data_IF_918724526107
#
_entry.id   IF_918724526107
#
_cell.length_a   1.000
_cell.length_b   1.000
_cell.length_c   1.000
_cell.angle_alpha   90.00
_cell.angle_beta   90.00
_cell.angle_gamma   90.00
#
_symmetry.space_group_name_H-M   'P 1'
#
loop_
_entity.id
_entity.type
_entity.pdbx_description
1 polymer ?
#
# COMPACT_ATOMS: atom_id res chain seq x y z
N UNK A 1 -20.62 -14.79 -4.66
CA UNK A 1 -19.68 -13.92 -4.91
C UNK A 1 -19.03 -13.40 -3.69
N UNK A 2 -19.55 -12.37 -2.82
CA UNK A 2 -19.30 -12.09 -1.54
C UNK A 2 -18.39 -13.07 -0.83
N UNK A 3 -18.63 -14.35 -0.58
CA UNK A 3 -17.68 -14.91 0.66
C UNK A 3 -16.59 -15.59 -0.24
N UNK A 4 -16.70 -15.26 -1.36
CA UNK A 4 -14.95 -15.78 -2.19
C UNK A 4 -14.42 -14.56 -1.94
N UNK A 5 -14.48 -13.53 -2.19
CA UNK A 5 -13.63 -12.69 -2.16
C UNK A 5 -12.81 -12.31 -0.50
N UNK A 6 -13.99 -12.58 0.76
CA UNK A 6 -13.99 -12.45 1.87
C UNK A 6 -12.57 -13.80 2.34
N UNK A 7 -13.55 -15.13 1.75
CA UNK A 7 -12.29 -16.16 1.80
C UNK A 7 -10.98 -16.19 1.32
N UNK A 8 -10.78 -15.19 0.23
CA UNK A 8 -9.57 -15.11 -0.67
C UNK A 8 -8.40 -13.94 0.30
N UNK A 9 -9.30 -12.97 1.48
CA UNK A 9 -8.61 -12.16 2.46
C UNK A 9 -8.47 -13.27 3.59
N UNK A 10 -9.16 -14.28 4.10
CA UNK A 10 -9.03 -15.08 5.03
C UNK A 10 -7.46 -16.03 4.38
N UNK A 11 -7.38 -16.11 2.88
CA UNK A 11 -6.46 -16.96 2.95
C UNK A 11 -4.88 -16.32 2.56
N UNK A 12 -5.15 -14.87 2.27
CA UNK A 12 -3.96 -14.35 2.37
C UNK A 12 -3.35 -14.09 3.50
N UNK A 13 -3.67 -13.91 4.67
CA UNK A 13 -4.09 -13.56 5.84
C UNK A 13 -2.82 -14.76 6.72
N UNK A 14 -3.52 -16.02 6.29
CA UNK A 14 -3.07 -17.47 7.05
C UNK A 14 -1.61 -17.39 5.77
N UNK A 15 -1.77 -17.24 4.76
CA UNK A 15 -0.10 -17.31 3.93
C UNK A 15 0.80 -16.42 4.37
N UNK A 16 0.55 -15.16 4.43
CA UNK A 16 1.61 -13.95 5.17
C UNK A 16 2.18 -14.64 6.36
N UNK A 17 1.06 -15.10 7.66
CA UNK A 17 1.55 -15.53 8.85
C UNK A 17 2.53 -16.74 8.90
N UNK A 18 2.27 -17.87 7.42
CA UNK A 18 2.37 -19.15 7.65
C UNK A 18 4.15 -19.02 6.84
N UNK A 19 4.31 -17.97 5.97
CA UNK A 19 5.42 -17.67 4.96
C UNK A 19 6.42 -16.57 5.16
N UNK A 20 5.96 -16.14 6.69
CA UNK A 20 6.43 -14.53 7.21
C UNK A 20 7.35 -13.91 5.58
N UNK A 21 6.50 -13.35 4.63
CA UNK A 21 7.19 -12.95 3.57
C UNK A 21 8.30 -11.73 4.02
N UNK A 22 9.72 -11.31 3.31
CA UNK A 22 10.52 -10.50 3.73
C UNK A 22 9.93 -8.89 2.83
N UNK A 23 9.84 -8.22 3.52
CA UNK A 23 9.52 -6.76 2.82
C UNK A 23 10.58 -6.11 2.99
N UNK A 24 11.61 -5.83 2.04
CA UNK A 24 12.23 -4.88 1.87
C UNK A 24 11.47 -3.50 1.93
N UNK A 25 12.03 -2.60 2.65
CA UNK A 25 10.99 -1.23 2.67
C UNK A 25 12.28 0.04 2.76
N UNK A 26 11.73 0.76 1.10
CA UNK A 26 12.70 2.07 1.20
C UNK A 26 11.10 3.25 1.93
N UNK A 27 11.23 3.17 3.18
CA UNK A 27 10.24 3.92 3.98
C UNK A 27 10.56 5.50 3.82
N UNK A 28 9.97 6.07 4.34
CA UNK A 28 10.38 7.78 5.07
C UNK A 28 10.43 8.18 6.81
N UNK A 29 11.13 8.79 6.97
CA UNK A 29 11.77 9.03 8.59
C UNK A 29 10.63 8.62 9.40
N UNK A 30 9.24 9.44 8.96
CA UNK A 30 8.25 9.40 9.99
C UNK A 30 7.44 7.86 9.90
N UNK A 31 7.38 6.94 9.12
CA UNK A 31 7.23 6.02 9.04
C UNK A 31 7.43 4.88 9.12
N UNK A 32 8.95 4.50 9.21
CA UNK A 32 9.64 3.56 9.48
C UNK A 32 9.24 2.57 10.65
N UNK A 33 8.99 3.25 11.86
CA UNK A 33 8.71 2.56 13.13
C UNK A 33 7.31 1.89 13.03
N UNK A 34 6.25 2.79 12.38
CA UNK A 34 4.85 1.75 12.55
C UNK A 34 4.74 1.01 11.28
N UNK A 35 5.66 1.13 10.20
CA UNK A 35 5.85 0.29 8.64
C UNK A 35 6.37 -0.96 9.35
N UNK A 36 7.60 -0.59 10.29
CA UNK A 36 8.53 -2.23 10.77
C UNK A 36 6.98 -2.91 11.39
N UNK A 37 7.06 -2.25 12.71
CA UNK A 37 5.73 -2.99 14.15
C UNK A 37 4.57 -3.63 13.06
N UNK A 38 4.04 -3.18 11.88
CA UNK A 38 2.56 -3.21 11.21
C UNK A 38 3.14 -4.80 10.36
N UNK A 39 4.31 -4.55 9.90
CA UNK A 39 4.62 -5.68 9.37
C UNK A 39 4.93 -6.83 10.12
N UNK A 40 5.59 -6.73 11.33
CA UNK A 40 5.83 -7.69 12.45
C UNK A 40 4.06 -8.26 12.92
N UNK A 41 3.63 -7.33 13.12
CA UNK A 41 2.14 -7.84 13.82
C UNK A 41 1.46 -8.46 12.61
N UNK A 42 1.36 -8.37 11.68
CA UNK A 42 0.37 -9.59 10.35
C UNK A 42 1.74 -10.98 10.74
N UNK A 43 2.70 -10.80 10.53
CA UNK A 43 3.18 -11.67 10.24
C UNK A 43 4.33 -11.78 9.06
N UNK A 44 5.30 -10.93 8.88
CA UNK A 44 5.57 -10.49 8.19
C UNK A 44 7.18 -9.60 8.63
N UNK A 45 8.39 -10.11 7.69
CA UNK A 45 9.42 -9.87 8.35
C UNK A 45 9.93 -8.51 7.58
N UNK A 46 9.91 -7.99 7.78
CA UNK A 46 10.41 -6.16 7.74
C UNK A 46 12.27 -5.62 7.32
N UNK A 47 12.12 -5.68 6.42
CA UNK A 47 14.08 -5.47 6.13
C UNK A 47 14.01 -3.88 5.75
N UNK A 48 14.36 -2.79 6.37
CA UNK A 48 14.50 -1.57 6.75
C UNK A 48 15.63 -0.82 5.93
N UNK A 49 16.03 -1.23 4.78
CA UNK A 49 17.73 -0.92 4.07
C UNK A 49 17.11 0.07 3.14
N UNK A 50 18.19 0.69 3.07
CA UNK A 50 18.10 2.25 2.38
C UNK A 50 19.51 2.23 1.65
N UNK A 51 20.53 1.70 1.75
CA UNK A 51 21.87 1.90 1.56
C UNK A 51 22.10 1.73 -0.42
N UNK A 52 22.07 2.25 -1.36
CA UNK A 52 22.50 1.67 -2.90
C UNK A 52 23.32 0.66 -2.55
N UNK A 53 24.18 0.35 -1.82
CA UNK A 53 25.19 -0.75 -2.22
C UNK A 53 24.53 -1.79 -1.66
N UNK A 54 23.69 -1.81 -1.00
CA UNK A 54 22.69 -3.07 -0.44
C UNK A 54 21.72 -3.40 -1.51
N UNK A 55 21.52 -2.82 -2.21
CA UNK A 55 20.04 -2.57 -3.56
C UNK A 55 20.20 -3.92 -4.58
N UNK A 56 21.06 -4.61 -4.94
CA UNK A 56 21.48 -5.75 -5.79
C UNK A 56 21.51 -6.86 -4.63
N UNK A 57 21.81 -7.16 -2.95
CA UNK A 57 21.77 -7.57 -2.57
C UNK A 57 20.15 -8.18 -2.12
N UNK A 58 19.88 -7.02 -1.70
CA UNK A 58 18.34 -7.04 -0.69
C UNK A 58 17.18 -7.44 -2.10
N UNK A 59 17.49 -7.40 -3.64
CA UNK A 59 16.98 -7.63 -4.51
C UNK A 59 16.96 -8.93 -4.72
N UNK A 60 18.12 -9.90 -4.54
CA UNK A 60 18.59 -10.92 -4.89
C UNK A 60 17.72 -12.06 -4.07
N UNK A 61 18.08 -11.01 -2.56
CA UNK A 61 17.13 -11.97 -1.64
C UNK A 61 16.15 -12.02 -1.45
N UNK A 62 15.04 -10.97 -2.04
CA UNK A 62 13.81 -10.72 -2.16
C UNK A 62 13.12 -12.09 -2.86
N UNK A 63 13.94 -11.66 -4.92
CA UNK A 63 13.65 -13.24 -5.32
C UNK A 63 13.70 -14.69 -4.78
N UNK A 64 14.96 -14.63 -4.20
CA UNK A 64 15.10 -15.91 -3.92
C UNK A 64 14.25 -16.42 -2.64
N UNK A 65 13.76 -15.79 -1.90
CA UNK A 65 12.27 -16.15 -0.81
C UNK A 65 11.05 -15.78 -1.20
N UNK A 66 11.04 -15.31 -2.28
CA UNK A 66 9.51 -14.32 -2.72
C UNK A 66 9.04 -13.54 -2.03
N UNK A 67 10.38 -12.27 -1.52
CA UNK A 67 9.94 -10.98 -0.64
C UNK A 67 9.18 -9.76 -2.27
N UNK A 68 9.10 -8.71 -1.17
CA UNK A 68 8.23 -7.68 -2.45
C UNK A 68 9.49 -6.48 -1.92
N UNK A 69 9.85 -5.45 -2.45
CA UNK A 69 9.94 -4.14 -2.05
C UNK A 69 8.86 -3.08 -1.88
N UNK A 70 8.81 -2.23 -0.95
CA UNK A 70 7.96 -0.89 -0.93
C UNK A 70 8.91 0.64 -0.94
N UNK A 71 8.45 1.58 -2.02
CA UNK A 71 9.00 2.52 -2.09
C UNK A 71 8.62 3.90 -1.52
N UNK A 72 8.55 4.70 -0.46
CA UNK A 72 7.86 5.68 -0.56
C UNK A 72 8.53 6.68 0.37
N UNK A 73 7.87 7.93 -0.80
CA UNK A 73 8.96 9.23 -1.36
C UNK A 73 8.79 9.90 -0.28
N UNK A 74 8.10 10.16 1.37
CA UNK A 74 7.44 11.04 1.86
C UNK A 74 8.77 12.17 2.03
N UNK A 75 9.67 11.63 2.74
CA UNK A 75 10.76 12.51 3.06
C UNK A 75 12.28 11.89 2.42
N UNK A 76 12.03 12.04 0.54
CA UNK A 76 13.23 11.90 -0.18
C UNK A 76 13.89 13.39 0.11
N UNK A 77 15.38 13.15 -0.08
CA UNK A 77 16.54 14.43 -0.34
C UNK A 77 16.90 13.57 -1.79
N UNK A 78 18.05 14.40 -2.45
CA UNK A 78 18.61 13.96 -3.41
C UNK A 78 19.60 12.44 -3.11
N UNK A 79 20.39 12.05 -2.20
CA UNK A 79 20.56 10.87 -1.59
C UNK A 79 19.48 9.71 -2.02
N UNK A 80 18.59 9.83 -1.16
CA UNK A 80 17.28 9.12 -1.07
C UNK A 80 16.99 8.86 -2.28
N UNK A 81 16.72 9.78 -2.94
CA UNK A 81 16.49 9.45 -4.65
C UNK A 81 17.00 8.53 -5.26
N UNK A 82 18.67 8.53 -5.40
CA UNK A 82 18.93 7.79 -6.09
C UNK A 82 19.13 6.27 -5.68
N UNK A 83 19.20 6.01 -4.32
CA UNK A 83 18.87 5.21 -3.66
C UNK A 83 18.03 4.09 -3.93
N UNK A 84 16.87 4.92 -4.01
CA UNK A 84 15.47 4.60 -4.28
C UNK A 84 15.44 3.59 -5.72
N UNK A 85 15.73 4.84 -6.41
CA UNK A 85 15.93 4.20 -8.07
C UNK A 85 16.80 3.04 -8.16
N UNK A 86 18.04 2.75 -7.64
CA UNK A 86 18.59 1.95 -7.69
C UNK A 86 18.08 0.78 -6.92
N UNK A 87 17.19 0.52 -6.14
CA UNK A 87 16.24 -0.11 -5.47
C UNK A 87 15.33 -0.48 -6.84
N UNK A 88 14.73 0.47 -6.85
CA UNK A 88 13.50 0.24 -7.85
C UNK A 88 14.42 -0.54 -9.07
N UNK A 89 15.60 -0.09 -9.85
CA UNK A 89 15.71 -0.64 -10.93
C UNK A 89 16.02 -2.00 -10.36
N UNK A 90 17.10 -2.03 -9.50
CA UNK A 90 17.12 -4.03 -9.07
C UNK A 90 16.17 -4.83 -8.84
N UNK A 91 15.36 -4.32 -8.05
CA UNK A 91 13.66 -4.76 -8.09
C UNK A 91 12.96 -5.41 -9.70
N UNK A 92 12.97 -4.30 -10.47
CA UNK A 92 12.70 -4.84 -12.21
C UNK A 92 13.35 -5.68 -12.60
N UNK A 93 14.81 -5.43 -12.66
CA UNK A 93 15.81 -6.66 -13.06
C UNK A 93 15.70 -7.90 -12.68
N UNK A 94 15.32 -7.84 -11.77
CA UNK A 94 15.17 -9.26 -11.01
C UNK A 94 13.68 -9.69 -10.78
N UNK A 95 12.76 -9.10 -11.22
CA UNK A 95 11.57 -9.41 -11.32
C UNK A 95 10.41 -9.68 -10.08
N UNK A 96 11.20 -8.73 -8.92
CA UNK A 96 10.91 -8.19 -7.53
C UNK A 96 9.69 -7.82 -7.74
N UNK A 97 8.15 -8.31 -6.77
CA UNK A 97 7.33 -7.43 -7.62
C UNK A 97 7.60 -5.93 -6.22
N UNK A 98 6.86 -4.99 -6.35
CA UNK A 98 7.16 -4.00 -5.55
C UNK A 98 5.83 -2.91 -5.87
N UNK A 99 5.83 -2.06 -4.70
CA UNK A 99 4.83 -1.08 -4.53
C UNK A 99 5.57 0.38 -4.71
N UNK A 100 4.71 1.16 -5.15
CA UNK A 100 5.58 2.91 -5.17
C UNK A 100 4.32 3.26 -4.27
N UNK A 101 4.42 3.98 -3.27
CA UNK A 101 4.04 5.42 -2.77
C UNK A 101 4.40 6.65 -2.81
N UNK A 102 3.28 7.24 -3.87
CA UNK A 102 3.89 8.61 -4.42
C UNK A 102 3.62 9.96 -3.05
N UNK A 103 3.91 10.01 -2.31
CA UNK A 103 3.78 10.39 -0.69
C UNK A 103 3.69 12.25 -1.22
N UNK A 104 2.97 13.06 -1.26
CA UNK A 104 2.76 14.42 -1.48
C UNK A 104 3.22 14.52 -2.90
N UNK A 105 3.01 13.78 -3.94
CA UNK A 105 2.67 13.96 -5.34
C UNK A 105 1.91 15.04 -5.53
N UNK A 106 2.28 16.05 -6.39
CA UNK A 106 1.52 17.36 -6.84
C UNK A 106 2.16 18.50 -5.80
N UNK A 107 2.32 18.69 -5.05
CA UNK A 107 2.86 19.24 -3.88
C UNK A 107 4.16 19.86 -4.12
N UNK A 108 5.55 19.59 -5.15
CA UNK A 108 6.55 20.22 -5.29
C UNK A 108 6.96 19.56 -6.57
N UNK A 109 7.86 20.15 -7.47
CA UNK A 109 8.76 19.61 -8.84
C UNK A 109 9.30 18.39 -8.24
N UNK A 110 9.93 18.47 -7.58
CA UNK A 110 11.01 17.60 -7.09
C UNK A 110 9.81 16.33 -6.49
N UNK A 111 8.47 15.67 -5.95
CA UNK A 111 8.20 15.18 -5.73
C UNK A 111 7.68 14.64 -7.61
N UNK A 112 7.07 15.19 -8.24
CA UNK A 112 6.18 14.71 -9.22
C UNK A 112 7.71 14.11 -9.89
N UNK A 113 8.68 14.88 -9.94
CA UNK A 113 10.13 13.93 -11.29
C UNK A 113 10.41 12.92 -10.81
N UNK A 114 10.42 12.66 -9.06
CA UNK A 114 10.74 11.77 -8.72
C UNK A 114 9.76 10.63 -8.81
N UNK A 115 8.53 10.61 -8.58
CA UNK A 115 7.38 10.27 -9.32
C UNK A 115 7.48 9.59 -10.73
N UNK A 116 7.73 10.44 -11.47
CA UNK A 116 7.99 9.68 -12.91
C UNK A 116 9.41 9.08 -13.19
N UNK A 117 10.63 9.50 -12.51
CA UNK A 117 11.42 8.50 -12.70
C UNK A 117 11.32 7.30 -12.46
N UNK A 118 10.77 6.99 -10.83
CA UNK A 118 10.31 5.75 -10.40
C UNK A 118 9.32 4.88 -11.43
N UNK A 119 8.55 5.75 -11.79
CA UNK A 119 7.16 4.61 -12.85
C UNK A 119 8.18 4.31 -13.88
N UNK A 120 9.20 4.68 -14.41
CA UNK A 120 10.19 4.54 -15.18
C UNK A 120 10.39 2.96 -15.01
N UNK A 121 10.52 2.26 -13.76
CA UNK A 121 10.83 1.05 -13.55
C UNK A 121 9.54 0.25 -13.48
N UNK A 122 8.65 0.12 -13.60
CA UNK A 122 7.17 -0.02 -13.66
C UNK A 122 6.62 -1.14 -12.75
N UNK A 123 6.15 -0.08 -11.50
CA UNK A 123 5.89 -0.94 -9.82
C UNK A 123 5.01 -2.10 -10.17
N UNK A 124 5.48 -2.75 -9.55
CA UNK A 124 3.74 -3.76 -9.28
C UNK A 124 2.41 -3.49 -9.30
N UNK A 125 2.52 -2.12 -8.22
CA UNK A 125 1.50 -1.27 -7.53
C UNK A 125 2.04 -0.16 -7.26
N UNK A 126 1.23 1.11 -8.09
CA UNK A 126 1.31 2.27 -7.42
C UNK A 126 0.26 2.77 -6.21
N UNK A 127 0.27 3.29 -5.12
CA UNK A 127 -0.91 3.16 -4.16
C UNK A 127 -0.68 4.68 -3.55
N UNK A 128 -1.83 5.37 -3.36
CA UNK A 128 -2.15 6.50 -2.91
C UNK A 128 -2.89 6.93 -2.85
N UNK A 129 -3.55 8.31 -1.90
CA UNK A 129 -5.10 8.73 -1.61
C UNK A 129 -4.94 9.33 -3.08
N UNK A 130 -6.50 9.91 -3.38
CA UNK A 130 -7.14 10.52 -4.64
C UNK A 130 -6.34 11.74 -4.81
N UNK A 131 -6.24 12.57 -3.97
CA UNK A 131 -4.84 13.84 -4.76
C UNK A 131 -4.00 13.51 -5.27
N UNK A 132 -3.00 12.32 -5.04
CA UNK A 132 -1.99 11.56 -5.26
C UNK A 132 -1.87 11.04 -6.63
N UNK A 133 -2.60 10.22 -6.41
CA UNK A 133 -3.43 9.60 -7.87
C UNK A 133 -3.80 10.31 -9.26
N UNK A 134 -4.66 11.57 -8.53
CA UNK A 134 -5.24 11.98 -9.95
C UNK A 134 -3.86 13.30 -9.57
N UNK A 135 -2.97 13.72 -9.00
CA UNK A 135 -1.23 14.14 -9.30
C UNK A 135 -0.68 13.21 -10.63
N UNK A 136 -0.88 12.30 -10.08
CA UNK A 136 0.22 11.21 -10.83
C UNK A 136 -0.52 11.04 -12.25
N UNK A 137 -1.86 11.22 -12.49
CA UNK A 137 -2.41 11.41 -13.74
C UNK A 137 -2.26 12.79 -14.57
N UNK A 138 -0.98 13.94 -13.79
CA UNK A 138 -1.32 14.18 -14.54
C UNK A 138 -2.42 15.78 -14.65
N UNK A 139 -3.58 15.27 -13.70
CA UNK A 139 -4.66 16.15 -13.93
C UNK A 139 -4.53 17.16 -12.46
N UNK A 140 -4.60 18.66 -13.02
CA UNK A 140 -3.93 19.77 -12.12
C UNK A 140 -5.27 19.52 -10.85
N UNK A 141 -4.76 19.38 -9.77
CA UNK A 141 -5.43 20.10 -7.94
C UNK A 141 -6.86 19.51 -7.72
N UNK A 142 -6.96 18.94 -7.49
CA UNK A 142 -8.09 18.94 -6.20
C UNK A 142 -8.56 20.40 -5.78
N UNK A 143 -8.64 20.90 -6.36
CA UNK A 143 -9.38 22.96 -5.86
C UNK A 143 -10.32 22.37 -4.42
N UNK A 144 -9.61 23.08 -3.12
CA UNK A 144 -10.22 23.37 -2.26
C UNK A 144 -11.67 23.08 -2.43
N UNK A 145 -12.47 22.40 -2.28
CA UNK A 145 -13.53 22.65 -2.01
C UNK A 145 -15.13 21.90 -3.52
N UNK A 146 -14.22 20.42 -3.37
CA UNK A 146 -15.05 19.63 -4.78
C UNK A 146 -15.52 18.39 -3.74
N UNK A 147 -17.03 18.38 -3.43
CA UNK A 147 -17.63 17.54 -2.99
C UNK A 147 -17.02 16.17 -2.98
N UNK A 148 -17.06 15.15 -1.96
CA UNK A 148 -16.20 13.88 -1.34
C UNK A 148 -16.38 12.89 -2.80
N UNK A 149 -17.95 12.91 -3.06
CA UNK A 149 -18.16 11.93 -4.20
C UNK A 149 -17.53 12.21 -5.33
N UNK A 150 -17.98 13.60 -5.84
CA UNK A 150 -17.08 13.96 -7.30
C UNK A 150 -15.56 13.52 -7.01
N UNK A 151 -14.90 13.84 -6.17
CA UNK A 151 -13.40 13.64 -6.15
C UNK A 151 -13.43 12.03 -6.04
N UNK A 152 -13.92 11.18 -5.61
CA UNK A 152 -13.67 9.66 -5.73
C UNK A 152 -13.89 9.22 -7.13
N UNK A 153 -14.95 9.55 -7.95
CA UNK A 153 -15.53 9.05 -9.27
C UNK A 153 -13.78 9.46 -10.12
N UNK A 154 -13.44 11.19 -9.72
CA UNK A 154 -12.61 11.53 -10.89
C UNK A 154 -10.98 10.85 -10.43
N UNK A 155 -10.62 10.60 -9.29
CA UNK A 155 -9.74 9.57 -9.02
C UNK A 155 -9.61 8.01 -8.98
N UNK A 156 -11.09 7.32 -9.59
CA UNK A 156 -11.19 5.97 -10.32
C UNK A 156 -10.71 6.12 -11.31
N UNK A 157 -11.24 7.12 -12.21
CA UNK A 157 -11.12 7.44 -13.46
C UNK A 157 -9.39 7.59 -14.09
N UNK A 158 -9.12 8.23 -12.77
CA UNK A 158 -7.18 8.68 -13.39
C UNK A 158 -6.44 7.51 -13.01
N UNK A 159 -7.02 6.46 -11.71
CA UNK A 159 -6.43 5.26 -11.60
C UNK A 159 -6.51 4.36 -12.56
N UNK A 160 -7.59 4.12 -13.12
CA UNK A 160 -7.87 3.34 -14.36
C UNK A 160 -6.94 3.33 -15.64
N UNK A 161 -7.06 5.16 -15.72
CA UNK A 161 -5.99 5.38 -17.28
C UNK A 161 -4.46 5.26 -17.05
N UNK A 162 -3.98 5.58 -15.38
CA UNK A 162 -2.56 5.50 -15.01
C UNK A 162 -2.65 3.27 -15.01
N UNK A 163 -3.06 2.69 -14.45
CA UNK A 163 -2.60 1.35 -14.81
C UNK A 163 -2.99 0.51 -15.89
N UNK A 164 -3.78 1.01 -16.77
CA UNK A 164 -3.97 0.52 -18.53
C UNK A 164 -2.44 0.96 -19.03
N UNK A 165 -2.42 2.63 -19.06
CA UNK A 165 -1.19 3.36 -19.64
C UNK A 165 0.29 2.66 -19.16
N UNK A 166 0.41 2.31 -17.97
CA UNK A 166 1.67 1.53 -17.34
C UNK A 166 1.48 0.04 -16.97
N UNK A 167 0.56 -0.37 -17.31
CA UNK A 167 0.35 -1.84 -17.33
C UNK A 167 0.94 -2.02 -15.70
N UNK A 168 0.05 -1.85 -14.80
CA UNK A 168 0.26 -1.92 -13.12
C UNK A 168 -1.23 -2.02 -12.49
N UNK A 169 -1.14 -1.93 -11.55
CA UNK A 169 -2.20 -2.33 -10.77
C UNK A 169 -2.36 -0.82 -10.07
N UNK A 170 -3.09 -0.06 -9.92
CA UNK A 170 -3.15 1.36 -8.75
C UNK A 170 -4.74 0.83 -7.66
N UNK A 171 -4.04 1.51 -6.78
CA UNK A 171 -4.81 1.47 -5.53
C UNK A 171 -4.73 2.58 -5.10
N UNK A 172 -6.62 3.38 -5.14
CA UNK A 172 -6.95 4.34 -4.36
C UNK A 172 -7.53 4.43 -3.02
N UNK A 173 -6.74 5.27 -1.92
CA UNK A 173 -7.38 4.54 -0.53
C UNK A 173 -8.09 6.27 -0.51
N UNK A 174 -9.08 6.36 0.35
CA UNK A 174 -10.17 7.42 0.52
C UNK A 174 -11.29 6.61 1.68
N UNK A 175 -12.56 7.67 1.29
CA UNK A 175 -13.61 7.35 2.03
C UNK A 175 -14.22 5.46 1.92
N UNK A 176 -14.18 5.65 0.61
CA UNK A 176 -14.06 3.90 -0.18
C UNK A 176 -12.63 3.84 -0.87
N UNK A 177 -11.88 2.65 -0.42
CA UNK A 177 -10.65 3.05 -1.42
C UNK A 177 -11.31 1.69 -2.72
N UNK A 178 -10.16 1.22 -3.82
CA UNK A 178 -10.55 1.41 -4.63
C UNK A 178 -8.87 0.59 -5.36
N UNK A 179 -9.24 -0.59 -6.12
CA UNK A 179 -8.01 -1.36 -6.56
C UNK A 179 -8.26 -1.38 -7.70
N UNK A 180 -7.65 -1.50 -9.14
CA UNK A 180 -7.73 -1.43 -10.30
C UNK A 180 -6.68 -1.78 -11.35
N UNK A 181 -6.78 -3.06 -12.37
CA UNK A 181 -5.77 -3.08 -13.19
C UNK A 181 -6.43 -2.13 -14.82
N UNK A 182 -7.66 -1.21 -14.54
CA UNK A 182 -7.85 -0.78 -15.56
C UNK A 182 -8.89 -1.47 -16.30
N UNK A 183 -9.06 -2.89 -16.02
CA UNK A 183 -10.21 -3.90 -16.57
C UNK A 183 -11.49 -4.15 -15.53
N UNK A 184 -10.32 -4.66 -14.13
CA UNK A 184 -11.24 -5.18 -13.08
C UNK A 184 -11.22 -4.36 -12.12
N UNK A 185 -12.13 -4.08 -11.78
CA UNK A 185 -12.02 -3.02 -10.31
C UNK A 185 -12.90 -3.14 -9.00
N UNK A 186 -12.39 -3.30 -7.93
CA UNK A 186 -12.50 -4.15 -6.59
C UNK A 186 -12.79 -2.72 -5.85
N UNK A 187 -14.06 -2.42 -5.02
CA UNK A 187 -13.95 -1.56 -4.15
C UNK A 187 -13.97 -1.97 -2.72
N UNK A 188 -13.66 -1.55 -1.53
CA UNK A 188 -13.28 -1.88 -0.16
C UNK A 188 -13.82 -1.14 0.83
N UNK A 189 -14.84 -1.26 1.09
CA UNK A 189 -14.98 -0.44 2.63
C UNK A 189 -14.99 -0.71 3.91
N UNK A 190 -14.62 -0.31 4.68
CA UNK A 190 -13.57 -0.36 6.31
C UNK A 190 -13.09 0.93 6.80
N UNK A 191 -12.45 1.01 8.12
CA UNK A 191 -11.94 2.06 8.67
C UNK A 191 -12.28 2.44 9.27
N UNK A 192 -12.06 3.77 9.86
CA UNK A 192 -12.24 4.64 11.08
C UNK A 192 -12.22 6.08 10.04
N UNK A 193 -12.58 7.46 10.75
CA UNK A 193 -12.14 9.01 10.46
C UNK A 193 -10.84 8.60 11.13
N UNK A 194 -10.91 8.43 12.22
CA UNK A 194 -9.95 8.55 13.56
C UNK A 194 -8.58 8.05 13.26
N UNK A 195 -8.33 7.06 11.99
CA UNK A 195 -7.16 6.99 11.45
C UNK A 195 -6.43 7.87 10.49
N UNK A 196 -7.33 9.22 10.19
CA UNK A 196 -6.79 10.30 9.63
C UNK A 196 -5.54 10.57 10.38
N UNK A 197 -6.20 10.79 11.78
CA UNK A 197 -5.31 11.54 13.19
C UNK A 197 -4.22 10.90 13.31
N UNK A 198 -3.88 9.86 12.71
CA UNK A 198 -2.75 9.06 13.31
C UNK A 198 -1.34 9.33 11.88
N UNK A 199 -0.67 9.97 12.02
CA UNK A 199 0.37 9.77 10.69
C UNK A 199 1.02 8.81 10.61
N UNK A 200 1.33 8.09 9.34
CA UNK A 200 1.82 7.23 8.69
C UNK A 200 0.66 5.97 8.72
N UNK A 201 -0.72 6.15 8.83
CA UNK A 201 -1.06 4.74 8.97
C UNK A 201 -1.18 4.39 7.26
N UNK A 202 -1.18 5.24 6.37
CA UNK A 202 -1.09 5.21 4.43
C UNK A 202 -0.08 4.38 4.60
N UNK A 203 1.22 4.98 4.90
CA UNK A 203 2.61 4.43 4.51
C UNK A 203 2.82 2.92 5.20
N UNK A 204 1.74 3.16 6.51
CA UNK A 204 2.49 1.60 7.06
C UNK A 204 1.21 0.32 6.22
N UNK A 205 0.25 0.94 5.40
CA UNK A 205 -0.60 0.03 4.62
C UNK A 205 0.29 -0.05 3.34
N UNK A 206 0.82 0.45 2.63
CA UNK A 206 1.69 0.45 1.70
C UNK A 206 2.74 -0.75 1.98
N UNK A 207 3.37 -0.68 2.81
CA UNK A 207 4.55 -2.14 3.53
C UNK A 207 3.08 -3.44 3.72
N UNK A 208 2.07 -3.26 4.00
CA UNK A 208 1.66 -4.73 3.95
C UNK A 208 1.27 -4.92 2.79
N UNK A 209 0.60 -3.76 1.91
CA UNK A 209 0.36 -4.75 0.58
C UNK A 209 1.99 -5.10 -0.15
N UNK A 210 2.77 -4.62 0.27
CA UNK A 210 4.68 -5.16 -0.04
C UNK A 210 4.33 -6.68 0.54
N UNK A 211 3.72 -7.33 1.73
CA UNK A 211 3.93 -8.33 2.02
C UNK A 211 2.37 -9.04 1.33
N UNK A 212 1.65 -8.50 1.01
CA UNK A 212 0.08 -9.50 -0.02
C UNK A 212 0.96 -10.06 -1.11
N UNK A 213 1.74 -8.92 -1.64
CA UNK A 213 1.64 -9.38 -3.42
C UNK A 213 3.10 -10.00 -3.41
N UNK A 214 3.82 -10.24 -2.06
CA UNK A 214 5.25 -11.14 -1.66
C UNK A 214 4.20 -12.71 -1.96
N UNK A 215 3.23 -12.91 -1.40
CA UNK A 215 2.62 -14.68 -1.36
C UNK A 215 1.60 -14.53 -1.70
N UNK A 216 1.09 -13.66 -2.23
CA UNK A 216 -0.39 -14.12 -3.23
C UNK A 216 -0.31 -14.14 -4.59
N UNK A 217 -1.03 -14.63 -5.47
CA UNK A 217 -1.32 -15.03 -6.75
C UNK A 217 -1.22 -14.42 -7.53
N UNK A 218 -2.58 -13.38 -7.33
CA UNK A 218 -3.76 -12.91 -7.93
C UNK A 218 -2.90 -11.35 -7.41
N UNK A 219 -2.28 -10.70 -7.68
CA UNK A 219 -1.94 -9.34 -7.01
C UNK A 219 -2.92 -8.16 -6.75
N UNK A 220 -4.00 -8.14 -7.80
CA UNK A 220 -5.02 -7.33 -8.00
C UNK A 220 -6.40 -7.57 -6.43
N UNK A 221 -6.52 -8.71 -6.42
CA UNK A 221 -7.24 -9.28 -5.14
C UNK A 221 -6.61 -9.43 -3.99
N UNK A 222 -5.15 -9.49 -3.96
CA UNK A 222 -3.92 -9.79 -2.36
C UNK A 222 -3.78 -8.13 -2.33
N UNK A 223 -4.18 -7.17 -2.85
CA UNK A 223 -3.76 -5.97 -2.63
C UNK A 223 -5.26 -5.15 -2.02
N UNK A 224 -6.28 -5.67 -2.73
CA UNK A 224 -7.24 -5.44 -2.14
C UNK A 224 -8.18 -6.31 -0.73
N UNK A 225 -7.32 -6.94 -0.87
CA UNK A 225 -7.66 -8.26 0.38
C UNK A 225 -6.61 -7.71 1.47
N UNK A 226 -5.82 -7.15 1.09
CA UNK A 226 -5.17 -6.52 2.31
C UNK A 226 -5.34 -4.76 2.74
N UNK A 227 -6.06 -4.15 1.96
CA UNK A 227 -7.03 -3.00 1.86
C UNK A 227 -7.94 -3.25 3.19
N UNK A 228 -8.72 -4.57 2.95
CA UNK A 228 -9.93 -4.55 3.58
C UNK A 228 -9.63 -5.05 5.28
N UNK A 229 -8.36 -5.84 5.15
CA UNK A 229 -7.81 -6.52 6.38
C UNK A 229 -7.31 -5.17 7.31
N UNK A 230 -6.30 -4.60 6.51
CA UNK A 230 -6.01 -3.27 7.17
C UNK A 230 -7.34 -2.10 7.81
N UNK A 231 -8.33 -2.23 7.06
CA UNK A 231 -9.63 -1.15 7.19
C UNK A 231 -10.09 -2.01 9.06
N UNK A 232 -10.40 -3.07 8.79
CA UNK A 232 -11.16 -4.11 9.46
C UNK A 232 -10.26 -3.90 11.14
N UNK A 233 -8.92 -3.82 10.73
CA UNK A 233 -7.86 -4.03 11.92
C UNK A 233 -8.03 -1.91 12.65
N UNK A 234 -8.52 -1.46 11.77
CA UNK A 234 -8.21 0.17 12.21
C UNK A 234 -9.83 0.35 12.87
N UNK A 235 -10.82 -0.51 12.10
CA UNK A 235 -11.99 -0.53 12.47
C UNK A 235 -12.45 -0.61 14.07
N UNK A 236 -11.82 -1.91 14.31
CA UNK A 236 -11.81 -3.10 15.43
C UNK A 236 -10.91 -2.03 16.44
N UNK A 237 -9.93 -1.53 16.02
CA UNK A 237 -9.29 -0.28 16.76
C UNK A 237 -10.08 0.72 17.10
N UNK A 238 -10.59 1.31 16.48
CA UNK A 238 -11.37 2.62 16.91
C UNK A 238 -12.40 2.31 17.81
N UNK A 239 -12.96 1.19 18.01
CA UNK A 239 -14.07 0.85 19.36
C UNK A 239 -13.67 0.81 20.62
N UNK A 240 -12.54 0.58 21.02
CA UNK A 240 -11.56 0.92 21.59
C UNK A 240 -10.97 2.03 22.30
N UNK A 241 -10.39 2.22 21.07
CA UNK A 241 -9.23 3.61 21.02
C UNK A 241 -10.47 4.98 22.01
N UNK A 242 -9.59 5.78 22.98
CA UNK A 242 -10.02 6.30 23.55
C UNK A 242 -9.13 8.09 22.62
N UNK A 243 -8.44 7.76 21.58
CA UNK A 243 -7.89 8.86 20.63
C UNK A 243 -6.64 8.35 20.08
N UNK A 244 -5.98 8.71 19.12
CA UNK A 244 -4.99 8.55 18.04
C UNK A 244 -4.12 8.02 18.57
N UNK A 245 -3.48 8.28 19.51
CA UNK A 245 -2.06 7.24 20.39
C UNK A 245 -2.93 5.95 20.80
N UNK A 246 -4.11 5.56 22.18
CA UNK A 246 -4.84 4.59 21.46
C UNK A 246 -4.93 3.98 20.57
N UNK A 247 -5.58 4.59 19.38
CA UNK A 247 -6.15 4.10 18.22
C UNK A 247 -4.91 3.33 17.31
N UNK A 248 -3.43 3.93 17.05
CA UNK A 248 -2.34 3.58 17.29
C UNK A 248 -1.96 2.30 17.29
N UNK A 249 -1.94 2.07 18.91
CA UNK A 249 -1.61 0.96 19.85
C UNK A 249 -2.76 -0.36 19.63
N UNK A 250 -3.52 -0.04 19.13
CA UNK A 250 -4.80 -1.06 19.24
C UNK A 250 -4.74 -1.45 17.60
N UNK A 251 -4.37 -0.74 16.41
CA UNK A 251 -4.72 -0.85 15.07
C UNK A 251 -3.36 -2.13 15.29
N UNK A 252 -2.04 -1.85 15.70
CA UNK A 252 -0.92 -3.10 15.75
C UNK A 252 -1.18 -4.30 16.23
N UNK A 253 -1.72 -4.10 17.89
CA UNK A 253 -2.45 -5.39 18.66
C UNK A 253 -3.73 -5.98 17.49
N UNK A 254 -4.65 -5.58 17.20
CA UNK A 254 -5.34 -6.29 15.80
C UNK A 254 -4.79 -6.54 14.83
N UNK A 255 -3.72 -5.76 13.68
CA UNK A 255 -3.54 -6.76 12.99
C UNK A 255 -2.80 -7.86 13.53
N UNK A 256 -2.01 -8.18 14.87
CA UNK A 256 -1.39 -9.34 15.38
C UNK A 256 -2.61 -10.39 15.91
N UNK A 257 -3.98 -9.98 16.13
CA UNK A 257 -4.93 -10.31 16.62
C UNK A 257 -6.36 -11.24 15.96
N UNK A 258 -6.05 -10.75 14.52
CA UNK A 258 -6.85 -10.92 13.66
C UNK A 258 -6.72 -12.32 13.67
N UNK A 259 -8.40 -12.96 13.55
CA UNK A 259 -8.77 -13.90 12.94
C UNK A 259 -9.38 -14.82 11.70
N UNK A 260 -9.50 -15.74 11.31
CA UNK A 260 -9.72 -15.62 9.98
C UNK A 260 -11.49 -15.86 9.85
N UNK A 261 -12.17 -15.92 10.90
CA UNK A 261 -13.63 -15.80 11.25
C UNK A 261 -13.95 -14.27 11.48
N UNK A 262 -13.17 -13.49 11.65
CA UNK A 262 -13.60 -12.00 11.82
C UNK A 262 -13.08 -11.43 10.51
N UNK A 263 -12.26 -12.03 9.99
CA UNK A 263 -11.78 -11.64 8.52
C UNK A 263 -13.20 -11.50 7.40
N UNK A 264 -13.46 -13.18 7.62
CA UNK A 264 -14.39 -13.62 6.98
C UNK A 264 -15.96 -12.80 7.15
N UNK A 265 -16.02 -12.33 8.20
CA UNK A 265 -17.27 -12.33 8.72
C UNK A 265 -17.31 -10.01 8.40
N UNK A 266 -16.39 -9.39 8.30
CA UNK A 266 -16.65 -8.26 8.58
C UNK A 266 -15.51 -7.62 7.20
N UNK A 267 -14.74 -8.46 6.14
CA UNK A 267 -14.14 -7.55 5.15
C UNK A 267 -14.86 -7.57 4.44
N UNK A 268 -15.33 -6.41 3.59
CA UNK A 268 -16.14 -5.80 2.84
C UNK A 268 -15.46 -5.71 1.24
N UNK A 269 -15.24 -6.16 0.34
CA UNK A 269 -14.56 -6.31 -1.13
C UNK A 269 -15.69 -6.51 -1.63
N UNK A 270 -15.71 -5.35 -3.06
CA UNK A 270 -16.87 -5.77 -4.38
C UNK A 270 -16.68 -5.80 -5.55
N UNK A 271 -16.78 -6.14 -6.37
CA UNK A 271 -16.05 -6.06 -7.98
C UNK A 271 -17.27 -5.11 -8.48
N UNK A 272 -16.37 -4.29 -9.06
CA UNK A 272 -17.29 -2.92 -9.62
C UNK A 272 -17.01 -2.28 -10.89
#
# INVERSE_FOLDING_TARGET
>A
MTNDLASNACDLLNNIRSKGPLVWNFSNFVSMDIAANALLAIGASPAMAHAKEEANDFSQICKAINGALTINIGTFDPYWQECAKEAAKQASQNEVPWVLDPVGAGASKFRNQNVEELMKFKPTILRGNGSEIMAVAGIAGGGKGVDSTSSSNEALDAAKSIAIMNNIIVAVTGETDYVTDGKKTYSISGGHEMMTKVTATGCALTCLIGAAIAVGEDKLLSTASMIGIYGLAGEMASKVAKGPGSLRMHLIDNLSNLNSKQVMENVNIKDV
#
